data_IF_449171595244
#
_entry.id   IF_449171595244
#
_cell.length_a   1.000
_cell.length_b   1.000
_cell.length_c   1.000
_cell.angle_alpha   90.00
_cell.angle_beta   90.00
_cell.angle_gamma   90.00
#
_symmetry.space_group_name_H-M   'P 1'
#
loop_
_entity.id
_entity.type
_entity.pdbx_description
1 polymer ?
#
# COMPACT_ATOMS: atom_id res chain seq x y z
N UNK A 1 37.64 5.38 28.75
CA UNK A 1 36.16 5.42 28.91
C UNK A 1 35.45 5.81 27.71
N UNK A 2 34.67 4.49 27.47
CA UNK A 2 33.54 4.23 26.56
C UNK A 2 32.72 5.07 26.32
N UNK A 3 32.43 6.33 25.82
CA UNK A 3 31.32 6.59 25.19
C UNK A 3 29.90 6.21 24.84
N UNK A 4 28.82 6.07 25.37
CA UNK A 4 27.82 5.24 25.11
C UNK A 4 27.32 5.97 24.21
N UNK A 5 26.87 4.66 23.28
CA UNK A 5 26.04 5.02 21.89
C UNK A 5 24.26 5.49 22.50
N UNK A 6 24.28 6.58 21.63
CA UNK A 6 22.96 6.66 21.84
C UNK A 6 21.98 5.71 20.97
N UNK A 7 21.16 5.00 21.74
CA UNK A 7 20.26 4.29 20.90
C UNK A 7 18.87 5.40 20.22
N UNK A 8 18.95 5.66 19.63
CA UNK A 8 17.78 6.06 18.93
C UNK A 8 16.68 5.08 18.72
N UNK A 9 15.22 6.26 20.03
CA UNK A 9 14.20 5.45 19.99
C UNK A 9 13.61 5.29 18.55
N UNK A 10 14.24 4.99 17.53
CA UNK A 10 13.18 4.94 16.52
C UNK A 10 11.56 4.32 16.41
N UNK A 11 10.69 4.82 16.17
CA UNK A 11 9.47 4.44 16.86
C UNK A 11 9.22 3.03 16.16
N UNK A 12 9.52 2.21 17.33
CA UNK A 12 8.95 0.75 16.69
C UNK A 12 7.12 1.14 16.99
N UNK A 13 6.79 0.93 16.16
CA UNK A 13 5.01 0.93 16.46
C UNK A 13 4.90 -0.34 17.23
N UNK A 14 4.05 0.44 18.98
CA UNK A 14 3.94 -0.35 20.26
C UNK A 14 2.60 -1.61 19.54
N UNK A 15 2.13 -1.90 18.58
CA UNK A 15 1.63 -2.82 18.17
C UNK A 15 2.09 -3.92 18.23
N UNK A 16 3.73 -3.88 18.01
CA UNK A 16 4.19 -5.39 17.88
C UNK A 16 4.11 -6.27 19.58
N UNK A 17 3.93 -6.09 20.10
CA UNK A 17 3.99 -6.14 21.82
C UNK A 17 3.17 -6.74 22.26
N UNK A 18 1.56 -6.47 21.41
CA UNK A 18 0.59 -7.15 22.35
C UNK A 18 0.44 -8.44 21.88
N UNK A 19 1.10 -9.23 20.95
CA UNK A 19 0.80 -10.93 20.47
C UNK A 19 0.91 -11.38 21.23
N UNK A 20 2.36 -11.58 22.39
CA UNK A 20 2.39 -12.45 23.17
C UNK A 20 2.14 -12.73 24.36
N UNK A 21 1.17 -12.69 25.05
CA UNK A 21 0.65 -12.36 26.18
C UNK A 21 -0.27 -13.22 26.34
N UNK A 22 -1.22 -13.94 25.38
CA UNK A 22 -2.75 -14.73 25.25
C UNK A 22 -2.73 -16.42 24.64
N UNK A 23 -1.23 -16.59 24.61
CA UNK A 23 -1.36 -18.21 24.09
C UNK A 23 -1.37 -19.06 25.68
N UNK A 24 -1.74 -18.75 26.97
CA UNK A 24 -1.67 -19.34 27.93
C UNK A 24 -2.96 -20.05 28.58
N UNK A 25 -4.20 -19.92 28.13
CA UNK A 25 -5.53 -20.39 28.42
C UNK A 25 -6.39 -20.59 26.81
N UNK A 26 -6.32 -21.96 26.00
CA UNK A 26 -7.42 -22.70 26.14
C UNK A 26 -7.10 -24.16 25.48
N UNK A 27 -7.47 -24.60 26.21
CA UNK A 27 -7.77 -26.36 26.38
C UNK A 27 -9.06 -26.00 25.93
N UNK A 28 -8.99 -27.06 24.31
CA UNK A 28 -10.19 -26.70 23.08
C UNK A 28 -9.92 -27.12 22.36
N UNK A 29 -9.29 -28.49 21.62
CA UNK A 29 -8.91 -28.20 20.23
C UNK A 29 -10.22 -28.21 18.74
N UNK A 30 -11.40 -27.47 19.16
CA UNK A 30 -12.49 -27.01 17.65
C UNK A 30 -12.63 -25.74 17.63
N UNK A 31 -12.29 -24.80 18.79
CA UNK A 31 -12.55 -23.50 18.41
C UNK A 31 -11.74 -22.77 17.88
N UNK A 32 -10.62 -22.93 17.98
CA UNK A 32 -9.11 -22.22 17.78
C UNK A 32 -9.80 -21.43 16.28
N UNK A 33 -9.96 -22.52 15.65
CA UNK A 33 -9.45 -22.42 13.89
C UNK A 33 -10.96 -21.23 13.65
N UNK A 34 -11.86 -21.61 14.02
CA UNK A 34 -13.00 -20.24 13.98
C UNK A 34 -12.83 -18.74 14.02
N UNK A 35 -12.23 -18.86 15.47
CA UNK A 35 -11.89 -17.54 15.64
C UNK A 35 -10.76 -17.26 14.90
N UNK A 36 -9.49 -17.88 14.20
CA UNK A 36 -8.60 -17.35 13.22
C UNK A 36 -9.01 -16.97 12.20
N UNK A 37 -9.72 -17.54 11.56
CA UNK A 37 -10.91 -17.14 10.43
C UNK A 37 -11.33 -16.01 10.35
N UNK A 38 -12.08 -15.81 11.35
CA UNK A 38 -12.74 -14.86 11.45
C UNK A 38 -12.01 -13.66 11.81
N UNK A 39 -11.05 -13.52 12.49
CA UNK A 39 -9.84 -12.39 12.61
C UNK A 39 -9.26 -12.09 11.42
N UNK A 40 -8.38 -12.97 10.27
CA UNK A 40 -7.76 -13.21 9.18
C UNK A 40 -9.39 -12.70 8.21
N UNK A 41 -10.76 -12.40 8.35
CA UNK A 41 -11.28 -11.79 7.23
C UNK A 41 -11.71 -10.63 7.36
N UNK A 42 -11.88 -10.15 9.34
CA UNK A 42 -11.58 -8.55 9.78
C UNK A 42 -10.57 -8.08 8.75
N UNK A 43 -9.24 -8.47 8.74
CA UNK A 43 -8.19 -8.17 8.95
C UNK A 43 -8.13 -7.53 7.10
N UNK A 44 -8.39 -8.81 6.07
CA UNK A 44 -8.81 -8.74 5.02
C UNK A 44 -9.43 -7.39 4.42
N UNK A 45 -10.79 -7.57 5.31
CA UNK A 45 -11.64 -6.19 4.77
C UNK A 45 -10.97 -4.98 5.01
N UNK A 46 -10.17 -4.57 5.82
CA UNK A 46 -9.14 -3.64 6.49
C UNK A 46 -8.39 -3.33 5.16
N UNK A 47 -7.30 -4.46 5.19
CA UNK A 47 -6.29 -4.03 4.46
C UNK A 47 -7.01 -3.48 2.96
N UNK A 48 -8.09 -4.67 2.26
CA UNK A 48 -8.54 -4.08 1.40
C UNK A 48 -8.95 -3.04 0.84
N UNK A 49 -9.81 -2.06 2.26
CA UNK A 49 -10.40 -0.74 2.00
C UNK A 49 -8.96 0.01 2.04
N UNK A 50 -7.77 -0.31 2.66
CA UNK A 50 -7.08 0.49 2.96
C UNK A 50 -6.38 0.67 1.08
N UNK A 51 -6.35 -0.47 0.62
CA UNK A 51 -5.86 -0.21 -0.67
C UNK A 51 -6.43 0.37 -1.79
N UNK A 52 -7.74 -0.19 -1.90
CA UNK A 52 -8.65 0.70 -2.35
C UNK A 52 -8.24 1.73 -2.63
N UNK A 53 -8.56 2.69 -1.52
CA UNK A 53 -8.41 4.12 -0.28
C UNK A 53 -7.28 4.57 -2.16
N UNK A 54 -6.23 3.86 -1.86
CA UNK A 54 -5.03 4.67 -2.74
C UNK A 54 -5.51 4.08 -4.17
N UNK A 55 -5.47 2.98 -4.50
CA UNK A 55 -6.26 2.69 -5.87
C UNK A 55 -7.33 4.08 -6.98
N UNK A 56 -7.96 4.15 -6.05
CA UNK A 56 -8.87 5.74 -6.14
C UNK A 56 -8.24 7.04 -6.17
N UNK A 57 -7.17 6.84 -5.09
CA UNK A 57 -6.38 8.04 -5.41
C UNK A 57 -5.62 8.09 -6.39
N UNK A 58 -4.92 7.16 -6.92
CA UNK A 58 -4.55 6.83 -8.59
C UNK A 58 -5.13 7.11 -9.50
N UNK A 59 -6.29 6.43 -9.80
CA UNK A 59 -7.35 6.72 -10.33
C UNK A 59 -7.95 8.00 -10.68
N UNK A 60 -8.18 8.76 -9.74
CA UNK A 60 -8.23 10.55 -9.91
C UNK A 60 -7.37 11.35 -10.28
N UNK A 61 -5.74 10.52 -10.10
CA UNK A 61 -4.67 11.50 -10.88
C UNK A 61 -4.36 11.11 -11.94
N UNK A 62 -4.68 9.93 -12.61
CA UNK A 62 -4.85 9.24 -13.81
C UNK A 62 -5.80 10.20 -14.77
N UNK A 63 -7.11 10.43 -14.17
CA UNK A 63 -8.11 11.17 -14.96
C UNK A 63 -7.85 12.88 -14.83
N UNK A 64 -7.10 13.52 -14.00
CA UNK A 64 -6.28 14.71 -13.97
C UNK A 64 -5.65 14.78 -15.59
N UNK A 65 -4.36 13.66 -15.35
CA UNK A 65 -3.31 13.75 -16.09
C UNK A 65 -3.99 13.57 -17.39
N UNK A 66 -4.94 13.02 -17.78
CA UNK A 66 -5.82 12.54 -19.04
C UNK A 66 -6.29 14.30 -19.29
N UNK A 67 -6.67 14.75 -18.50
CA UNK A 67 -7.81 16.00 -19.07
C UNK A 67 -6.37 16.88 -19.52
N UNK A 68 -5.02 17.18 -18.87
CA UNK A 68 -3.84 17.51 -19.47
C UNK A 68 -3.43 17.47 -20.57
N UNK A 69 -3.03 16.51 -21.09
CA UNK A 69 -2.99 15.50 -22.30
C UNK A 69 -3.43 15.96 -23.06
N UNK A 70 -5.14 16.01 -23.17
CA UNK A 70 -6.10 16.85 -24.08
C UNK A 70 -5.52 17.94 -24.60
N UNK A 71 -5.38 18.99 -23.81
CA UNK A 71 -5.16 20.06 -23.86
C UNK A 71 -3.45 20.62 -24.26
N UNK A 72 -2.28 19.66 -23.66
CA UNK A 72 -0.96 19.79 -24.30
C UNK A 72 -0.67 19.25 -25.58
N UNK A 73 0.46 19.85 -26.08
CA UNK A 73 0.68 19.35 -27.53
C UNK A 73 2.36 19.05 -27.30
N UNK A 74 3.59 18.67 -28.37
CA UNK A 74 4.90 18.21 -28.12
C UNK A 74 5.66 17.74 -27.09
N UNK A 75 6.09 18.10 -26.49
CA UNK A 75 6.75 17.38 -25.37
C UNK A 75 5.93 17.17 -23.90
N UNK A 76 5.43 18.27 -23.92
CA UNK A 76 4.53 18.37 -22.56
C UNK A 76 3.52 16.89 -22.81
N UNK A 77 2.76 16.77 -24.16
CA UNK A 77 1.62 15.71 -24.03
C UNK A 77 2.82 14.60 -24.34
N UNK A 78 3.63 14.31 -24.23
CA UNK A 78 4.62 13.10 -23.97
C UNK A 78 5.15 13.00 -23.01
N UNK A 79 5.39 13.33 -22.30
CA UNK A 79 5.26 13.76 -20.68
C UNK A 79 4.30 13.02 -20.26
N UNK A 80 3.11 13.67 -20.09
CA UNK A 80 2.24 13.42 -19.33
C UNK A 80 1.44 11.71 -19.38
N UNK A 81 1.61 11.54 -20.93
CA UNK A 81 1.27 10.13 -21.41
C UNK A 81 2.38 9.42 -21.02
N UNK A 82 3.62 9.51 -20.47
CA UNK A 82 4.90 8.28 -19.56
C UNK A 82 4.55 8.54 -18.37
N UNK A 83 3.80 9.81 -17.83
CA UNK A 83 3.42 9.83 -16.40
C UNK A 83 2.21 9.26 -16.15
N UNK A 84 1.61 9.14 -17.46
CA UNK A 84 0.02 8.60 -17.37
C UNK A 84 0.15 6.64 -16.92
N UNK A 85 1.28 6.29 -18.01
CA UNK A 85 1.56 4.54 -17.63
C UNK A 85 2.04 4.13 -16.60
N UNK A 86 2.82 4.72 -16.22
CA UNK A 86 3.28 4.66 -14.80
C UNK A 86 2.59 4.67 -13.38
N UNK A 87 1.75 5.55 -13.74
CA UNK A 87 0.32 5.37 -12.59
C UNK A 87 -0.29 4.24 -12.84
N UNK A 88 -1.12 4.04 -13.84
CA UNK A 88 -1.58 2.77 -14.46
C UNK A 88 -0.93 1.42 -14.12
N UNK A 89 0.50 1.52 -14.21
CA UNK A 89 1.69 0.08 -13.52
C UNK A 89 1.45 0.35 -11.95
N UNK A 90 1.10 1.63 -11.20
CA UNK A 90 0.98 1.55 -9.87
C UNK A 90 -0.60 0.95 -9.69
N UNK A 91 -1.34 1.65 -10.55
CA UNK A 91 -2.88 0.26 -10.05
C UNK A 91 -2.89 -0.85 -10.58
N UNK A 92 -2.10 -1.20 -11.02
CA UNK A 92 -2.44 -2.60 -11.38
C UNK A 92 -1.40 -3.55 -10.55
N UNK A 93 -0.48 -2.94 -9.91
CA UNK A 93 0.56 -3.30 -8.71
C UNK A 93 -0.77 -3.67 -7.60
N UNK A 94 -1.57 -2.71 -7.32
CA UNK A 94 -2.25 -2.40 -6.31
C UNK A 94 -3.56 -3.44 -6.49
N UNK A 95 -4.35 -3.75 -7.92
CA UNK A 95 -5.18 -4.56 -8.36
C UNK A 95 -4.77 -6.36 -8.32
N UNK A 96 -3.15 -6.43 -7.98
CA UNK A 96 -2.74 -7.83 -8.53
C UNK A 96 -2.76 -8.15 -6.48
N UNK A 97 -2.08 -6.81 -5.79
CA UNK A 97 -2.02 -7.29 -4.30
C UNK A 97 -3.45 -7.77 -3.24
N UNK A 98 -4.27 -6.87 -4.60
CA UNK A 98 -5.67 -6.77 -3.80
C UNK A 98 -6.63 -8.49 -3.72
N UNK A 99 -6.25 -9.07 -4.87
CA UNK A 99 -6.05 -10.98 -5.44
C UNK A 99 -5.36 -11.31 -4.41
N UNK A 100 -4.33 -11.15 -4.08
CA UNK A 100 -3.31 -12.03 -3.32
C UNK A 100 -3.95 -11.78 -2.44
N UNK A 101 -4.34 -11.06 -1.03
CA UNK A 101 -5.04 -10.58 0.01
C UNK A 101 -6.43 -11.88 -0.31
N UNK A 102 -6.87 -11.24 -0.82
CA UNK A 102 -8.79 -12.17 -1.02
C UNK A 102 -8.03 -13.84 -0.82
N UNK A 103 -7.01 -14.04 -1.85
CA UNK A 103 -6.27 -15.64 -1.73
C UNK A 103 -5.87 -16.00 -0.07
N UNK A 104 -5.06 -15.31 0.23
CA UNK A 104 -4.29 -15.61 1.57
C UNK A 104 -5.31 -16.63 2.37
N UNK A 105 -4.44 -17.05 3.21
CA UNK A 105 -4.52 -18.21 4.39
C UNK A 105 -4.61 -17.68 5.55
N UNK A 106 -4.91 -18.68 6.25
CA UNK A 106 -4.09 -18.13 7.94
C UNK A 106 -2.66 -17.88 8.15
N UNK A 107 -2.00 -19.16 7.21
CA UNK A 107 -0.48 -19.18 7.55
C UNK A 107 0.14 -18.20 6.45
N UNK A 108 -0.18 -18.01 5.43
CA UNK A 108 0.41 -17.14 4.08
C UNK A 108 -0.07 -15.53 4.55
N UNK A 109 -0.91 -15.34 5.29
CA UNK A 109 -1.65 -14.17 5.78
C UNK A 109 -0.48 -12.84 5.98
N UNK A 110 -0.03 -13.02 6.85
CA UNK A 110 1.87 -12.32 7.21
C UNK A 110 2.63 -11.81 5.79
N UNK A 111 3.02 -12.66 5.13
CA UNK A 111 3.76 -12.63 4.04
C UNK A 111 2.98 -11.56 2.84
N UNK A 112 2.06 -12.34 2.83
CA UNK A 112 1.03 -10.99 1.86
C UNK A 112 0.37 -9.92 2.76
N UNK A 113 0.54 -9.87 3.81
CA UNK A 113 0.23 -7.97 4.16
C UNK A 113 1.75 -7.28 4.11
N UNK A 114 2.53 -7.89 4.46
CA UNK A 114 3.78 -7.46 4.04
C UNK A 114 4.23 -6.94 2.59
N UNK A 115 4.02 -7.79 1.73
CA UNK A 115 4.46 -7.62 0.41
C UNK A 115 3.02 -6.72 0.02
N UNK A 116 2.22 -6.37 0.29
CA UNK A 116 0.90 -5.45 -0.34
C UNK A 116 1.39 -4.32 0.35
N UNK A 117 1.76 -4.42 1.72
CA UNK A 117 2.32 -2.65 2.04
C UNK A 117 3.42 -2.28 1.83
N UNK A 118 4.57 -3.31 1.09
CA UNK A 118 5.93 -2.40 0.36
C UNK A 118 4.88 -2.45 -0.75
N UNK A 119 4.13 -3.03 -1.87
CA UNK A 119 3.31 -2.36 -2.88
C UNK A 119 2.96 -0.90 -2.65
N UNK A 120 2.21 -0.63 -1.57
CA UNK A 120 1.55 0.01 -1.25
C UNK A 120 2.29 1.63 -1.57
N UNK A 121 3.44 1.22 -0.50
CA UNK A 121 4.60 2.48 -0.02
C UNK A 121 5.41 2.92 -1.46
N UNK A 122 5.26 1.85 -2.55
CA UNK A 122 6.16 1.90 -4.03
C UNK A 122 5.13 2.86 -4.52
N UNK A 123 3.63 2.53 -4.76
CA UNK A 123 2.43 2.94 -5.46
C UNK A 123 2.88 4.25 -4.77
N UNK A 124 2.70 4.65 -3.76
CA UNK A 124 2.77 6.16 -3.04
C UNK A 124 3.95 6.32 -3.46
N UNK A 125 4.74 6.13 -3.17
CA UNK A 125 5.67 6.98 -3.77
C UNK A 125 5.69 7.54 -5.03
N UNK A 126 5.53 6.63 -5.81
CA UNK A 126 5.74 6.51 -7.28
C UNK A 126 4.44 7.72 -7.73
N UNK A 127 3.03 7.80 -6.88
CA UNK A 127 2.15 8.63 -7.30
C UNK A 127 2.49 9.92 -7.22
N UNK A 128 2.94 9.97 -5.81
CA UNK A 128 3.55 11.47 -5.42
C UNK A 128 5.00 11.96 -6.68
N UNK A 129 5.86 11.59 -6.93
CA UNK A 129 6.76 11.24 -7.61
C UNK A 129 5.95 12.79 -9.06
N UNK A 130 5.19 11.11 -9.42
CA UNK A 130 4.04 11.77 -10.83
C UNK A 130 3.80 13.23 -10.01
N UNK A 131 3.16 13.30 -9.43
CA UNK A 131 2.44 14.20 -9.26
C UNK A 131 3.12 15.46 -8.99
N UNK A 132 4.44 15.12 -8.64
CA UNK A 132 5.02 16.41 -8.48
C UNK A 132 6.25 16.89 -9.99
N UNK A 133 6.01 15.98 -10.97
CA UNK A 133 6.73 15.97 -12.14
C UNK A 133 5.65 17.12 -13.09
N UNK A 134 4.33 16.27 -13.02
CA UNK A 134 3.19 16.58 -13.35
C UNK A 134 2.96 18.49 -13.04
N UNK A 135 2.99 18.97 -12.06
CA UNK A 135 3.21 20.03 -11.68
C UNK A 135 4.18 21.04 -12.48
N UNK A 136 5.46 20.35 -12.49
CA UNK A 136 6.46 20.84 -12.72
C UNK A 136 6.38 21.52 -14.27
N UNK A 137 6.45 20.66 -14.77
CA UNK A 137 6.13 20.75 -16.05
C UNK A 137 4.89 21.40 -16.96
N UNK A 138 3.80 21.83 -16.02
CA UNK A 138 2.36 22.64 -16.21
C UNK A 138 2.90 24.01 -15.86
N UNK A 139 3.75 24.35 -15.30
CA UNK A 139 4.23 25.38 -14.68
C UNK A 139 5.38 26.46 -15.39
N UNK A 140 6.19 25.25 -16.10
CA UNK A 140 6.89 25.51 -17.23
C UNK A 140 6.41 25.71 -19.09
N UNK A 141 5.06 25.44 -18.82
CA UNK A 141 4.41 26.11 -20.22
C UNK A 141 3.72 27.32 -20.16
#
# INVERSE_FOLDING_TARGET
>A
MKTFSKINAASYPLIVMIFFASVMWSCGGGGQNKAQREKLNEAKQQTTQNINKYKNEIEERINYVNSQIDEASGELEENLKEAREELKAQQELLTTELKNIEEASVETWNDVVAKASESLGNARSKMNEVSKSVREWLEDE
#
